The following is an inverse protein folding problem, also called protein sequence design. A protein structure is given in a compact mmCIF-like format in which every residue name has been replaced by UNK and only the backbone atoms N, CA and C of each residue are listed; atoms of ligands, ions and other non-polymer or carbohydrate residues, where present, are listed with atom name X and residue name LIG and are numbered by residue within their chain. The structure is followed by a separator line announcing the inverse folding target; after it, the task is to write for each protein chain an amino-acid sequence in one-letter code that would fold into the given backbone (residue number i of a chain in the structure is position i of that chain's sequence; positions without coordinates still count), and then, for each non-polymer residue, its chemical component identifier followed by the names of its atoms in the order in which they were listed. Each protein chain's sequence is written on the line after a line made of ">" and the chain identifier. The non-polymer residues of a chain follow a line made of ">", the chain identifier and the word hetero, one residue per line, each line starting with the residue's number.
data_IF_847042100831
#
_entry.id   IF_847042100831
#
_cell.length_a   1.000
_cell.length_b   1.000
_cell.length_c   1.000
_cell.angle_alpha   90.00
_cell.angle_beta   90.00
_cell.angle_gamma   90.00
#
_symmetry.space_group_name_H-M   'P 1'
#
loop_
_entity.id
_entity.type
_entity.pdbx_description
1 polymer ?
#
# COMPACT_ATOMS: atom_id res chain seq x y z
N UNK A 1 -22.36 12.23 22.27
CA UNK A 1 -21.73 13.69 21.43
C UNK A 1 -20.46 13.74 21.70
N UNK A 2 -20.18 13.60 23.07
CA UNK A 2 -18.69 14.17 23.54
C UNK A 2 -18.12 13.09 23.64
N UNK A 3 -18.53 12.14 23.20
CA UNK A 3 -17.77 10.42 23.11
C UNK A 3 -17.21 10.01 21.63
N UNK A 4 -17.78 10.67 20.67
CA UNK A 4 -17.84 11.14 19.62
C UNK A 4 -16.69 11.65 19.29
N UNK A 5 -17.02 13.23 19.67
CA UNK A 5 -15.88 14.24 19.93
C UNK A 5 -14.36 13.97 20.24
N UNK A 6 -14.38 13.05 21.32
CA UNK A 6 -12.91 12.41 21.67
C UNK A 6 -12.47 11.07 20.56
N UNK A 7 -12.99 11.33 20.07
CA UNK A 7 -12.77 10.12 18.65
C UNK A 7 -12.17 10.74 17.36
N UNK A 8 -13.17 11.62 17.49
CA UNK A 8 -12.87 12.42 15.90
C UNK A 8 -11.67 13.30 16.13
N UNK A 9 -11.54 14.05 17.44
CA UNK A 9 -10.26 14.58 17.90
C UNK A 9 -9.13 13.91 17.42
N UNK A 10 -9.02 12.43 18.31
CA UNK A 10 -7.61 11.57 18.07
C UNK A 10 -7.33 11.23 16.49
N UNK A 11 -8.22 11.04 16.10
CA UNK A 11 -8.18 10.69 14.72
C UNK A 11 -7.75 12.30 13.81
N UNK A 12 -8.10 12.91 14.19
CA UNK A 12 -7.60 14.52 13.35
C UNK A 12 -6.54 14.97 14.16
N UNK A 13 -6.08 14.61 15.12
CA UNK A 13 -4.40 15.08 15.52
C UNK A 13 -3.71 14.08 14.89
N UNK A 14 -4.10 12.91 14.99
CA UNK A 14 -3.23 12.09 13.85
C UNK A 14 -2.88 12.21 12.20
N UNK A 15 -3.49 12.85 11.73
CA UNK A 15 -3.62 13.52 10.43
C UNK A 15 -2.77 14.63 10.14
N UNK A 16 -3.02 15.52 11.64
CA UNK A 16 -2.03 16.92 11.91
C UNK A 16 -0.78 16.82 12.67
N UNK A 17 -0.69 15.26 13.16
CA UNK A 17 0.74 15.22 13.57
C UNK A 17 1.63 15.04 11.85
N UNK A 18 0.97 14.05 11.16
CA UNK A 18 1.56 13.40 9.93
C UNK A 18 1.88 14.75 8.72
N UNK A 19 1.27 15.81 8.76
CA UNK A 19 1.25 17.32 8.66
C UNK A 19 2.22 18.46 9.17
N UNK A 20 2.33 18.24 10.03
CA UNK A 20 3.73 18.70 10.77
C UNK A 20 4.66 18.16 11.02
N UNK A 21 4.98 16.90 10.99
CA UNK A 21 6.12 16.31 10.53
C UNK A 21 6.64 16.24 9.35
N UNK A 22 5.69 16.23 7.95
CA UNK A 22 6.41 17.14 6.83
C UNK A 22 6.93 18.52 6.73
N UNK A 23 6.18 19.26 7.34
CA UNK A 23 6.60 20.79 7.74
C UNK A 23 7.72 20.90 8.23
N UNK A 24 8.02 19.93 9.53
CA UNK A 24 9.24 20.04 10.16
C UNK A 24 10.29 19.82 9.23
N UNK A 25 10.06 18.47 8.56
CA UNK A 25 11.13 17.86 7.63
C UNK A 25 11.58 19.61 6.55
N UNK A 26 10.35 19.76 6.48
CA UNK A 26 10.75 20.66 4.92
C UNK A 26 11.58 22.12 5.82
N UNK A 27 11.38 22.43 6.95
CA UNK A 27 12.14 23.95 7.81
C UNK A 27 13.79 23.13 7.54
N UNK A 28 13.49 21.77 8.64
CA UNK A 28 15.10 21.54 8.56
C UNK A 28 15.92 21.24 6.97
N UNK A 29 14.99 20.92 6.35
CA UNK A 29 15.89 20.53 4.79
C UNK A 29 15.91 22.27 4.27
N UNK A 30 15.76 22.69 4.53
CA UNK A 30 15.62 24.49 3.43
C UNK A 30 16.65 24.89 4.16
N UNK A 31 16.71 24.57 5.88
CA UNK A 31 17.66 25.38 6.95
C UNK A 31 19.28 25.08 6.23
N UNK A 32 19.56 23.50 6.06
CA UNK A 32 20.50 22.67 5.99
C UNK A 32 21.57 23.29 4.71
N UNK A 33 19.93 22.90 3.32
CA UNK A 33 20.60 23.54 2.06
C UNK A 33 20.43 25.01 1.79
N UNK A 34 20.29 25.86 2.64
CA UNK A 34 20.54 26.93 2.71
C UNK A 34 21.71 27.46 3.26
N UNK A 35 22.20 26.68 4.47
CA UNK A 35 23.71 27.34 4.75
C UNK A 35 25.13 26.72 4.23
N UNK A 36 24.47 25.58 3.36
CA UNK A 36 25.46 24.87 2.81
C UNK A 36 25.64 25.30 1.22
N UNK A 37 24.55 25.27 0.84
CA UNK A 37 24.37 25.73 -0.78
C UNK A 37 23.78 26.87 -1.41
N UNK A 38 23.65 27.26 -0.38
CA UNK A 38 22.95 28.91 -0.41
C UNK A 38 21.77 29.29 -1.57
N UNK A 39 21.64 30.36 -2.00
CA UNK A 39 20.19 30.56 -3.27
C UNK A 39 20.56 29.13 -4.56
N UNK A 40 21.72 29.04 -5.07
CA UNK A 40 21.63 27.89 -5.90
C UNK A 40 21.05 26.57 -5.87
N UNK A 41 21.82 26.31 -4.01
CA UNK A 41 20.67 25.03 -3.68
C UNK A 41 19.35 25.12 -3.38
N UNK A 42 19.18 26.38 -3.01
CA UNK A 42 17.33 26.70 -2.77
C UNK A 42 16.66 26.15 -4.17
N UNK A 43 17.46 26.58 -5.29
CA UNK A 43 16.82 26.83 -6.48
C UNK A 43 16.94 25.57 -6.69
N UNK A 44 18.07 24.85 -6.71
CA UNK A 44 17.34 23.13 -7.18
C UNK A 44 16.75 21.94 -6.57
N UNK A 45 16.71 22.33 -4.76
CA UNK A 45 15.59 22.12 -4.53
C UNK A 45 14.33 21.99 -4.58
N UNK A 46 14.18 23.63 -4.77
CA UNK A 46 12.86 23.99 -5.71
C UNK A 46 12.35 22.73 -6.45
N UNK A 47 12.98 22.88 -7.46
CA UNK A 47 12.89 21.64 -8.73
C UNK A 47 12.70 20.83 -8.20
N UNK A 48 13.67 20.05 -7.50
CA UNK A 48 13.85 18.34 -6.72
C UNK A 48 12.29 17.93 -5.73
N UNK A 49 12.33 18.87 -5.32
CA UNK A 49 11.32 18.92 -4.17
C UNK A 49 9.64 18.96 -4.86
N UNK A 50 9.58 19.85 -6.12
CA UNK A 50 8.13 19.99 -7.22
C UNK A 50 8.15 18.51 -7.65
N UNK A 51 9.27 17.86 -8.41
CA UNK A 51 9.27 16.99 -9.10
C UNK A 51 9.23 15.49 -8.30
N UNK A 52 9.38 15.59 -6.71
CA UNK A 52 9.36 14.39 -5.85
C UNK A 52 7.79 14.68 -5.09
N UNK A 53 6.96 15.93 -5.73
CA UNK A 53 5.91 16.05 -5.17
C UNK A 53 4.54 15.28 -6.55
N UNK A 54 5.16 15.75 -7.46
CA UNK A 54 4.76 14.77 -8.76
C UNK A 54 4.50 13.25 -8.73
N UNK A 55 6.08 12.78 -8.64
CA UNK A 55 6.58 11.43 -8.26
C UNK A 55 5.10 10.93 -6.90
N UNK A 56 5.72 12.02 -5.21
CA UNK A 56 4.74 10.84 -4.29
C UNK A 56 3.06 11.16 -5.09
N UNK A 57 2.69 11.73 -5.74
CA UNK A 57 1.15 12.01 -6.63
C UNK A 57 0.64 10.63 -6.72
N UNK A 58 1.50 10.26 -7.75
CA UNK A 58 1.37 8.52 -8.44
C UNK A 58 1.57 7.76 -7.43
N UNK A 59 2.58 7.81 -6.87
CA UNK A 59 2.95 6.68 -6.16
C UNK A 59 1.96 6.61 -4.73
N UNK A 60 1.33 7.79 -4.29
CA UNK A 60 0.08 8.03 -3.05
C UNK A 60 -1.19 6.69 -3.99
N UNK A 61 -1.35 7.84 -5.18
CA UNK A 61 -2.85 7.00 -6.40
C UNK A 61 -2.31 5.46 -6.01
N UNK A 62 -1.59 4.97 -6.73
CA UNK A 62 -1.74 3.58 -7.21
C UNK A 62 -1.20 2.78 -5.64
N UNK A 63 -1.15 2.85 -4.37
CA UNK A 63 -0.40 2.66 -2.97
C UNK A 63 -2.24 2.90 -2.65
N UNK A 64 -3.28 3.42 -2.16
CA UNK A 64 -3.93 4.12 -2.24
C UNK A 64 -5.27 2.82 -2.50
N UNK A 65 -4.94 2.48 -3.84
CA UNK A 65 -5.92 1.69 -4.44
C UNK A 65 -5.94 0.36 -4.13
N UNK A 66 -4.84 -0.10 -3.21
CA UNK A 66 -4.49 -1.42 -2.23
C UNK A 66 -5.83 -1.25 -1.68
N UNK A 67 -5.78 -0.24 -0.62
CA UNK A 67 -6.34 -0.32 0.48
C UNK A 67 -8.05 -1.34 1.06
N UNK A 68 -8.66 -0.33 -0.03
CA UNK A 68 -10.08 -1.09 -0.37
C UNK A 68 -9.83 -2.62 -0.56
N UNK A 69 -9.20 -3.31 -1.80
CA UNK A 69 -9.20 -4.61 -1.82
C UNK A 69 -8.52 -5.43 -1.22
N UNK A 70 -7.60 -4.70 0.13
CA UNK A 70 -6.71 -5.24 1.22
C UNK A 70 -8.16 -5.64 2.38
N UNK A 71 -8.91 -4.27 2.43
CA UNK A 71 -10.00 -4.71 3.40
C UNK A 71 -10.74 -5.56 3.42
N UNK A 72 -11.26 -5.57 1.92
CA UNK A 72 -12.26 -6.94 1.76
C UNK A 72 -11.46 -7.94 1.87
N UNK A 73 -10.06 -7.95 1.49
CA UNK A 73 -9.54 -9.58 1.24
C UNK A 73 -9.19 -9.94 2.80
N UNK A 74 -9.06 -9.02 3.41
CA UNK A 74 -8.97 -9.50 5.11
C UNK A 74 -10.23 -9.47 5.55
N UNK A 75 -11.12 -8.91 5.20
CA UNK A 75 -12.47 -9.46 6.20
C UNK A 75 -12.81 -10.77 5.31
N UNK A 76 -12.60 -11.22 4.45
CA UNK A 76 -12.67 -12.63 3.78
C UNK A 76 -11.87 -13.21 4.41
N UNK A 77 -10.66 -12.93 5.26
CA UNK A 77 -9.88 -13.76 5.55
C UNK A 77 -8.75 -14.84 4.46
N UNK A 78 -8.78 -13.43 3.26
CA UNK A 78 -8.14 -14.38 2.03
C UNK A 78 -6.50 -13.68 2.04
N UNK A 79 -5.55 -14.21 2.56
CA UNK A 79 -4.95 -13.30 2.75
C UNK A 79 -3.93 -14.02 1.50
N UNK A 80 -4.29 -14.79 0.29
CA UNK A 80 -3.57 -14.64 -0.68
C UNK A 80 -3.76 -13.80 -1.72
N UNK A 81 -5.31 -13.15 -2.00
CA UNK A 81 -5.20 -12.25 -2.34
C UNK A 81 -4.73 -11.02 -1.41
N UNK A 82 -4.34 -10.59 -0.66
CA UNK A 82 -3.91 -9.81 0.03
C UNK A 82 -2.62 -9.86 -0.36
N UNK A 83 -1.69 -11.06 -0.81
CA UNK A 83 -0.50 -11.06 -1.20
C UNK A 83 -0.40 -10.54 -2.69
N UNK A 84 -1.60 -11.31 -3.65
CA UNK A 84 -1.88 -10.95 -5.14
C UNK A 84 -1.69 -9.03 -5.38
N UNK A 85 -2.96 -8.55 -3.85
CA UNK A 85 -2.80 -7.17 -4.45
C UNK A 85 -1.77 -6.49 -4.60
N UNK A 86 -0.31 -6.83 -3.04
CA UNK A 86 0.14 -6.19 -2.71
C UNK A 86 1.59 -6.60 -3.73
N UNK A 87 1.62 -7.76 -4.50
CA UNK A 87 2.68 -8.09 -5.36
C UNK A 87 2.58 -7.31 -6.74
N UNK A 88 1.13 -7.06 -7.09
CA UNK A 88 0.60 -6.29 -7.99
C UNK A 88 0.71 -4.79 -8.34
N UNK A 89 0.85 -4.38 -6.91
CA UNK A 89 1.41 -3.13 -6.79
C UNK A 89 2.45 -2.92 -6.90
N UNK A 90 3.13 -3.37 -5.93
CA UNK A 90 4.45 -3.76 -6.05
C UNK A 90 5.28 -3.36 -7.31
N UNK A 91 5.04 -4.22 -8.25
CA UNK A 91 5.32 -4.28 -9.41
C UNK A 91 5.19 -3.34 -10.14
N UNK A 92 3.98 -2.75 -10.03
CA UNK A 92 3.40 -1.48 -10.97
C UNK A 92 4.44 -0.41 -10.41
N UNK A 93 4.48 -0.32 -9.23
CA UNK A 93 5.28 0.69 -8.94
C UNK A 93 6.79 0.38 -8.98
N UNK A 94 7.26 -0.54 -9.02
CA UNK A 94 8.86 -1.34 -9.04
C UNK A 94 8.94 -0.59 -10.69
N UNK A 95 8.66 -0.81 -11.35
CA UNK A 95 8.69 -0.68 -12.94
C UNK A 95 8.23 0.95 -13.32
N UNK A 96 7.30 1.67 -12.94
CA UNK A 96 7.10 2.91 -13.24
C UNK A 96 8.39 3.80 -12.43
N UNK A 97 8.33 3.53 -11.27
CA UNK A 97 9.91 4.61 -10.61
C UNK A 97 10.53 4.38 -11.51
N UNK A 98 11.10 2.93 -12.03
CA UNK A 98 12.36 2.71 -12.16
C UNK A 98 12.85 3.44 -13.75
N UNK A 99 11.13 3.60 -14.44
CA UNK A 99 11.33 4.43 -15.76
C UNK A 99 11.57 5.94 -15.46
N UNK A 100 10.50 6.36 -14.52
CA UNK A 100 10.43 7.68 -14.25
C UNK A 100 12.09 8.26 -13.88
N UNK A 101 12.96 7.44 -13.18
CA UNK A 101 13.97 7.31 -12.59
C UNK A 101 14.86 7.71 -14.07
N UNK A 102 15.04 6.09 -14.37
CA UNK A 102 15.88 6.44 -16.12
C UNK A 102 15.82 7.76 -16.56
N UNK A 103 14.36 7.83 -16.81
CA UNK A 103 14.13 9.18 -17.81
C UNK A 103 14.67 10.48 -17.07
N UNK A 104 14.53 10.73 -15.88
CA UNK A 104 15.40 12.00 -15.17
C UNK A 104 16.79 12.03 -15.51
N UNK A 105 17.20 11.13 -15.32
CA UNK A 105 18.68 10.23 -15.32
C UNK A 105 19.40 11.00 -16.69
N UNK A 106 18.66 10.43 -17.70
CA UNK A 106 18.86 10.77 -18.98
C UNK A 106 18.95 12.16 -19.59
N UNK A 107 17.58 12.65 -19.44
CA UNK A 107 17.07 13.98 -19.55
C UNK A 107 16.27 14.63 -18.47
N UNK A 108 17.41 15.22 -17.57
CA UNK A 108 16.43 16.20 -16.58
C UNK A 108 16.27 17.41 -17.23
N UNK A 109 17.04 17.81 -18.38
CA UNK A 109 16.63 19.32 -18.07
C UNK A 109 15.44 19.87 -19.01
N UNK A 110 14.61 18.98 -19.35
CA UNK A 110 13.14 18.99 -20.39
C UNK A 110 12.26 19.61 -18.60
N UNK A 111 13.01 18.89 -17.65
CA UNK A 111 12.42 18.88 -16.40
C UNK A 111 12.48 20.02 -15.93
N UNK A 112 13.36 20.47 -15.60
CA UNK A 112 14.16 21.67 -14.92
C UNK A 112 13.44 22.63 -15.88
N UNK A 113 13.68 23.02 -17.03
CA UNK A 113 12.75 23.87 -17.56
C UNK A 113 11.12 23.75 -17.51
N UNK A 114 10.28 23.06 -17.40
CA UNK A 114 8.86 23.00 -17.17
C UNK A 114 8.58 23.79 -15.45
N UNK A 115 9.31 23.37 -14.66
CA UNK A 115 9.75 24.04 -13.71
C UNK A 115 10.40 25.79 -13.47
N UNK A 116 10.31 26.19 -14.92
CA UNK A 116 10.19 27.40 -15.16
C UNK A 116 11.76 27.91 -15.02
N UNK A 117 12.44 27.41 -14.70
CA UNK A 117 14.51 27.52 -14.46
C UNK A 117 14.81 27.67 -16.49
N UNK A 118 15.29 28.60 -15.93
CA UNK A 118 15.56 28.69 -17.76
C UNK A 118 17.38 29.33 -17.71
N UNK A 119 18.15 29.42 -16.37
CA UNK A 119 19.29 30.47 -16.57
C UNK A 119 20.00 29.04 -16.23
N UNK A 120 21.13 29.28 -17.74
CA UNK A 120 22.14 27.89 -17.78
C UNK A 120 23.00 27.25 -16.58
N UNK A 121 23.10 28.87 -15.73
CA UNK A 121 23.97 28.56 -14.86
C UNK A 121 23.05 27.37 -13.24
N UNK A 122 22.09 27.75 -13.27
CA UNK A 122 21.25 27.13 -12.69
C UNK A 122 20.44 25.94 -13.22
N UNK A 123 20.68 25.22 -13.99
CA UNK A 123 20.10 24.55 -14.87
C UNK A 123 21.32 23.55 -14.43
N UNK A 124 22.41 24.01 -14.84
CA UNK A 124 24.14 23.46 -14.36
C UNK A 124 24.33 22.66 -13.16
N UNK A 125 23.85 23.65 -12.55
CA UNK A 125 23.52 23.24 -10.64
C UNK A 125 22.78 22.18 -10.38
N UNK A 126 21.49 22.57 -11.02
CA UNK A 126 20.17 21.59 -10.55
C UNK A 126 20.14 19.98 -11.20
N UNK A 127 21.05 19.90 -12.48
CA UNK A 127 20.83 18.63 -13.03
C UNK A 127 21.74 17.72 -12.18
N UNK A 128 22.76 17.80 -11.30
CA UNK A 128 23.02 16.56 -10.67
C UNK A 128 22.29 16.46 -9.21
N UNK A 129 22.06 18.16 -8.94
CA UNK A 129 20.91 17.27 -7.60
C UNK A 129 19.61 16.36 -8.42
N UNK A 130 19.06 16.78 -9.59
CA UNK A 130 17.70 15.88 -10.26
C UNK A 130 18.01 14.37 -10.23
N UNK A 131 19.10 14.49 -10.69
CA UNK A 131 19.87 12.70 -11.13
C UNK A 131 19.98 11.95 -9.89
N UNK A 132 20.34 12.84 -8.70
CA UNK A 132 20.62 12.19 -7.52
C UNK A 132 19.34 11.63 -6.48
N UNK A 133 18.36 13.11 -6.95
CA UNK A 133 16.95 12.73 -6.53
C UNK A 133 16.20 11.67 -6.92
N UNK A 134 16.33 11.70 -8.33
CA UNK A 134 15.78 10.24 -8.81
C UNK A 134 16.16 8.91 -8.82
N UNK A 135 17.24 8.58 -7.95
CA UNK A 135 17.84 7.37 -7.84
C UNK A 135 16.89 7.25 -6.18
N UNK A 136 16.48 8.04 -5.82
CA UNK A 136 15.19 8.07 -4.48
C UNK A 136 13.96 7.39 -4.79
N UNK A 137 13.51 7.66 -6.06
CA UNK A 137 12.46 7.24 -6.06
C UNK A 137 12.03 5.97 -6.48
N UNK A 138 12.43 4.78 -6.29
CA UNK A 138 12.46 3.57 -6.48
C UNK A 138 12.23 3.00 -4.69
N UNK A 139 13.43 3.57 -4.20
CA UNK A 139 12.66 3.33 -2.41
C UNK A 139 11.85 4.39 -1.61
N UNK A 140 11.48 5.38 -2.45
CA UNK A 140 10.40 6.34 -1.54
C UNK A 140 9.21 5.37 -1.95
N UNK A 141 8.54 4.75 -3.49
CA UNK A 141 8.08 3.92 -4.16
C UNK A 141 7.31 3.37 -3.27
N UNK A 142 8.47 2.16 -3.19
CA UNK A 142 8.43 0.99 -1.90
C UNK A 142 7.82 1.24 -0.30
N UNK A 143 8.86 2.48 0.33
CA UNK A 143 8.48 2.69 1.23
C UNK A 143 6.73 3.29 1.52
N UNK A 144 6.54 4.27 0.59
CA UNK A 144 4.89 4.62 1.02
C UNK A 144 3.93 3.69 0.20
N UNK A 145 4.37 2.55 -0.13
CA UNK A 145 3.80 1.25 -0.51
C UNK A 145 3.35 0.07 0.84
N UNK A 146 4.53 0.53 1.18
CA UNK A 146 4.47 -0.23 2.88
C UNK A 146 4.01 0.47 3.71
N UNK A 147 4.24 1.94 3.88
CA UNK A 147 3.34 2.66 4.53
C UNK A 147 1.36 2.54 4.33
N UNK A 148 1.01 1.90 3.17
CA UNK A 148 -0.19 2.28 3.11
C UNK A 148 -0.31 0.46 3.52
N UNK A 149 0.34 -0.27 2.99
CA UNK A 149 0.06 -1.89 3.37
C UNK A 149 -0.07 -2.25 4.72
N UNK A 150 0.58 -1.56 5.78
CA UNK A 150 0.57 -1.69 6.97
C UNK A 150 -1.26 -0.72 7.58
N UNK A 151 -1.16 0.55 7.19
CA UNK A 151 -1.96 1.08 7.19
C UNK A 151 -3.67 0.39 6.78
N UNK A 152 -3.56 -0.63 5.55
CA UNK A 152 -4.56 -1.13 5.55
C UNK A 152 -4.98 -2.73 6.09
N UNK A 153 -3.44 -3.20 6.71
CA UNK A 153 -3.56 -4.34 7.59
C UNK A 153 -3.85 -4.00 9.34
N UNK A 154 -4.21 -2.61 8.94
CA UNK A 154 -4.09 -2.03 10.63
C UNK A 154 -3.32 -1.85 11.81
N UNK A 155 -2.02 -2.03 11.27
CA UNK A 155 -0.43 -2.35 11.90
C UNK A 155 -0.41 -0.83 12.12
N UNK A 156 -1.18 0.35 12.75
CA UNK A 156 -1.23 1.99 12.39
C UNK A 156 0.37 1.96 13.48
N UNK A 157 0.76 1.21 14.10
CA UNK A 157 2.28 1.26 14.46
C UNK A 157 3.30 1.75 13.65
N UNK A 158 3.47 0.50 12.91
CA UNK A 158 4.43 0.28 12.08
C UNK A 158 4.61 1.43 10.47
N UNK A 159 2.98 1.59 10.20
CA UNK A 159 2.97 2.73 9.31
C UNK A 159 3.29 3.88 10.12
N UNK A 160 2.87 4.77 11.17
CA UNK A 160 3.50 5.67 11.63
C UNK A 160 4.81 5.63 11.95
N UNK A 161 5.52 4.29 12.33
CA UNK A 161 7.42 4.26 12.31
C UNK A 161 7.76 4.95 11.22
N UNK A 162 6.85 3.73 10.00
CA UNK A 162 7.80 4.47 8.63
C UNK A 162 7.72 5.87 8.57
N UNK A 163 6.92 6.69 8.44
CA UNK A 163 6.57 7.78 8.69
C UNK A 163 7.58 9.02 9.47
N UNK A 164 7.57 8.42 10.43
CA UNK A 164 8.84 9.21 11.41
C UNK A 164 10.02 8.82 10.70
N UNK A 165 10.60 7.58 10.55
CA UNK A 165 12.29 6.90 9.95
C UNK A 165 12.19 7.74 8.82
N UNK A 166 11.49 7.60 7.89
CA UNK A 166 11.60 8.56 6.46
C UNK A 166 11.60 9.70 6.28
N UNK A 167 10.50 10.52 7.48
CA UNK A 167 10.81 11.97 7.20
C UNK A 167 11.93 12.79 8.24
N UNK A 168 12.36 12.26 9.36
CA UNK A 168 12.55 12.70 10.11
C UNK A 168 14.11 12.59 10.69
N UNK A 169 14.02 10.55 11.31
CA UNK A 169 15.05 10.03 11.51
C UNK A 169 16.19 9.13 11.18
N UNK A 170 16.36 9.14 9.93
CA UNK A 170 17.46 8.90 9.27
C UNK A 170 17.60 10.32 8.39
N UNK A 171 16.60 10.94 7.30
CA UNK A 171 16.62 12.09 6.41
C UNK A 171 17.61 13.43 7.09
N UNK A 172 17.15 13.77 8.54
CA UNK A 172 17.71 14.52 8.94
C UNK A 172 19.48 14.78 9.28
N UNK A 173 19.43 13.54 10.32
CA UNK A 173 20.61 13.19 10.38
C UNK A 173 21.58 12.42 9.33
N UNK A 174 21.45 12.66 8.63
CA UNK A 174 22.06 12.07 7.01
C UNK A 174 22.33 13.30 5.94
N UNK A 175 21.52 14.29 6.51
CA UNK A 175 21.65 15.35 5.57
C UNK A 175 22.57 16.39 6.07
N UNK A 176 22.84 16.46 7.63
CA UNK A 176 23.67 16.89 8.51
C UNK A 176 24.90 16.12 8.46
N UNK A 177 25.58 15.12 8.39
CA UNK A 177 26.43 14.57 8.34
C UNK A 177 26.82 14.52 7.15
N UNK A 178 26.60 13.89 5.57
CA UNK A 178 26.72 13.85 4.58
C UNK A 178 26.70 15.67 4.06
N UNK A 179 26.31 16.30 4.39
CA UNK A 179 26.24 17.46 4.06
C UNK A 179 27.83 18.60 4.30
N UNK A 180 28.06 17.89 5.68
CA UNK A 180 29.43 18.37 6.53
C UNK A 180 30.81 18.01 5.54
N UNK A 181 30.39 16.34 5.24
CA UNK A 181 31.58 16.30 4.68
C UNK A 181 31.69 15.79 3.25
N UNK A 182 30.87 16.25 2.13
CA UNK A 182 30.79 16.35 0.42
C UNK A 182 29.96 17.49 0.49
N UNK A 183 29.83 18.48 1.22
CA UNK A 183 28.60 20.01 0.65
C UNK A 183 27.40 19.46 0.11
N UNK A 184 26.84 20.68 -0.78
CA UNK A 184 25.71 20.25 -1.04
C UNK A 184 24.94 19.25 -1.69
N UNK A 185 26.55 18.16 -2.41
CA UNK A 185 25.72 16.76 -2.86
C UNK A 185 25.48 15.83 -1.80
N UNK A 186 26.26 15.56 -0.93
CA UNK A 186 26.24 15.16 0.21
C UNK A 186 24.38 15.58 1.01
N UNK A 187 24.12 16.11 0.35
CA UNK A 187 22.24 16.47 0.91
C UNK A 187 21.63 15.76 -0.02
N UNK A 188 22.27 15.66 -1.20
CA UNK A 188 21.31 15.28 -2.25
C UNK A 188 21.28 13.33 -1.59
N UNK A 189 22.43 13.22 -1.37
CA UNK A 189 22.70 11.77 -0.96
C UNK A 189 21.96 11.11 -0.29
N UNK A 190 21.48 12.41 0.94
CA UNK A 190 20.95 11.73 1.94
C UNK A 190 19.33 11.10 1.73
N UNK A 191 18.66 11.64 0.57
CA UNK A 191 17.24 12.00 0.34
C UNK A 191 17.30 9.82 -0.38
N UNK A 192 18.54 9.61 -1.11
CA UNK A 192 18.83 7.99 -1.43
C UNK A 192 18.80 7.46 -0.06
N UNK A 193 20.15 8.16 0.75
CA UNK A 193 19.87 7.12 2.25
C UNK A 193 19.17 7.08 3.23
N UNK A 194 17.89 7.86 3.59
CA UNK A 194 16.70 7.91 4.21
C UNK A 194 15.88 7.15 3.69
N UNK A 195 15.95 6.30 2.05
CA UNK A 195 14.62 5.83 1.50
C UNK A 195 15.42 3.96 1.90
N UNK A 196 16.78 4.05 1.67
CA UNK A 196 17.19 3.00 1.38
C UNK A 196 17.71 2.40 3.20
N UNK A 197 17.61 3.61 3.97
CA UNK A 197 17.63 3.10 5.43
C UNK A 197 16.27 2.75 5.82
N UNK A 198 15.19 3.81 5.74
CA UNK A 198 14.18 3.35 5.90
C UNK A 198 13.63 1.51 5.95
N UNK A 199 13.72 1.84 4.66
CA UNK A 199 13.85 0.22 4.28
C UNK A 199 14.20 -1.13 5.03
N UNK A 200 15.57 -0.75 5.28
CA UNK A 200 16.68 -1.53 6.50
C UNK A 200 15.65 -1.64 7.51
N UNK A 201 15.34 -0.39 7.89
CA UNK A 201 14.98 -0.53 9.79
C UNK A 201 13.40 -1.22 8.99
N UNK A 202 12.22 -0.90 8.56
CA UNK A 202 11.08 -1.82 8.29
C UNK A 202 11.63 -3.36 8.39
N UNK A 203 12.15 -3.49 7.71
CA UNK A 203 12.63 -4.95 7.01
C UNK A 203 13.11 -5.64 9.01
N UNK A 204 13.71 -4.76 9.35
CA UNK A 204 14.06 -5.47 11.21
C UNK A 204 13.11 -5.20 11.72
N UNK A 205 11.94 -4.08 11.88
CA UNK A 205 10.83 -4.10 12.76
C UNK A 205 10.12 -5.50 12.60
N UNK A 206 9.72 -5.45 11.09
CA UNK A 206 9.59 -6.91 10.42
C UNK A 206 9.64 -8.30 11.11
N UNK A 207 11.01 -7.83 11.45
CA UNK A 207 11.62 -9.20 11.52
C UNK A 207 11.24 -9.77 13.09
N UNK A 208 11.35 -8.01 13.94
CA UNK A 208 11.14 -8.34 15.78
C UNK A 208 9.50 -8.56 15.49
N UNK A 209 8.80 -8.24 14.85
CA UNK A 209 7.29 -8.44 14.88
C UNK A 209 7.09 -9.93 14.80
N UNK A 210 7.54 -11.00 13.88
CA UNK A 210 7.73 -12.09 13.64
C UNK A 210 8.15 -12.75 14.89
N UNK A 211 9.35 -12.43 15.75
CA UNK A 211 9.75 -13.28 16.46
C UNK A 211 8.45 -13.19 17.84
N UNK A 212 8.74 -11.64 18.24
CA UNK A 212 7.71 -11.77 18.94
C UNK A 212 5.98 -12.40 18.79
N UNK A 213 5.66 -12.62 17.67
CA UNK A 213 4.58 -13.14 17.64
C UNK A 213 4.54 -14.54 17.73
N UNK A 214 5.34 -15.13 18.47
CA UNK A 214 5.38 -16.96 18.45
C UNK A 214 4.86 -17.58 17.75
N UNK A 215 5.20 -17.36 15.79
CA UNK A 215 4.82 -18.51 15.31
C UNK A 215 3.45 -17.68 14.32
N UNK A 216 3.04 -17.04 14.76
CA UNK A 216 1.74 -16.67 14.32
C UNK A 216 1.72 -15.99 12.92
N UNK A 217 2.77 -15.05 12.80
CA UNK A 217 3.63 -14.41 11.17
C UNK A 217 4.52 -14.89 10.48
N UNK A 218 4.28 -15.95 9.77
CA UNK A 218 5.46 -16.96 9.16
C UNK A 218 5.77 -16.14 7.99
N UNK A 219 5.16 -15.03 7.20
CA UNK A 219 5.59 -14.48 6.41
C UNK A 219 6.39 -12.93 6.33
N UNK A 220 6.71 -12.68 5.49
CA UNK A 220 7.03 -10.81 5.50
C UNK A 220 5.82 -10.06 5.64
N UNK A 221 4.94 -10.45 5.09
CA UNK A 221 3.62 -9.53 5.16
C UNK A 221 2.74 -9.41 6.31
N UNK A 222 3.90 -10.46 7.56
CA UNK A 222 3.02 -10.09 8.75
C UNK A 222 1.32 -10.34 9.02
N UNK A 223 0.97 -12.03 8.40
CA UNK A 223 -0.33 -11.99 8.00
C UNK A 223 -0.21 -13.56 8.52
N UNK A 224 -1.54 -13.56 8.97
CA UNK A 224 -1.77 -15.16 9.80
C UNK A 224 -1.55 -15.99 8.43
N UNK A 225 -1.51 -16.92 8.54
CA UNK A 225 -1.65 -18.00 8.09
C UNK A 225 -3.07 -18.79 7.86
N UNK A 226 -3.69 -18.93 6.78
CA UNK A 226 -5.45 -19.88 7.08
C UNK A 226 -4.76 -21.35 6.79
N UNK A 227 -5.13 -22.52 6.89
CA UNK A 227 -5.17 -23.69 6.87
C UNK A 227 -5.74 -23.82 5.61
N UNK A 228 -5.36 -24.69 4.69
CA UNK A 228 -5.91 -24.88 2.77
C UNK A 228 -7.23 -25.58 3.50
N UNK A 229 -7.63 -26.48 4.30
CA UNK A 229 -8.85 -27.02 4.94
C UNK A 229 -9.56 -25.94 5.24
N UNK A 230 -9.51 -24.78 5.84
CA UNK A 230 -10.66 -24.31 6.17
C UNK A 230 -11.14 -22.58 4.94
N UNK A 231 -10.18 -23.17 3.98
CA UNK A 231 -10.69 -21.73 2.73
C UNK A 231 -11.27 -22.75 1.65
N UNK A 232 -12.40 -22.41 1.38
CA UNK A 232 -12.88 -22.93 -0.20
C UNK A 232 -13.60 -21.78 -0.93
N UNK A 233 -12.53 -21.80 -2.15
CA UNK A 233 -12.90 -20.44 -2.72
C UNK A 233 -13.81 -21.43 -4.43
N UNK A 234 -15.23 -20.86 -4.67
CA UNK A 234 -15.41 -21.49 -5.73
C UNK A 234 -15.92 -20.75 -6.79
N UNK A 235 -15.90 -20.70 -7.97
CA UNK A 235 -15.54 -19.95 -9.76
C UNK A 235 -16.74 -20.32 -10.46
N UNK A 236 -17.35 -19.67 -10.56
CA UNK A 236 -18.16 -20.85 -11.63
C UNK A 236 -18.76 -19.37 -13.03
N UNK A 237 -19.34 -19.41 -13.79
CA UNK A 237 -19.93 -19.14 -14.84
C UNK A 237 -21.57 -19.19 -14.00
N UNK A 238 -22.35 -17.98 -14.19
CA UNK A 238 -23.68 -17.76 -13.15
C UNK A 238 -25.08 -18.13 -14.07
N UNK A 239 -24.91 -19.53 -14.10
CA UNK A 239 -25.91 -20.16 -14.75
C UNK A 239 -26.52 -21.25 -13.81
N UNK A 240 -28.12 -21.18 -13.54
CA UNK A 240 -29.14 -21.88 -12.98
C UNK A 240 -28.21 -23.43 -12.63
N UNK A 241 -27.77 -24.15 -13.64
CA UNK A 241 -27.33 -25.47 -13.89
C UNK A 241 -25.79 -25.48 -12.59
N UNK A 242 -24.94 -24.57 -13.23
CA UNK A 242 -23.83 -24.23 -12.12
C UNK A 242 -23.43 -23.75 -10.36
N UNK A 243 -25.38 -22.89 -10.61
CA UNK A 243 -25.24 -22.44 -8.66
C UNK A 243 -26.15 -23.72 -8.77
N UNK A 244 -27.15 -24.87 -9.01
CA UNK A 244 -27.26 -25.80 -8.25
C UNK A 244 -26.19 -27.20 -8.15
N UNK A 245 -26.20 -27.37 -6.78
CA UNK A 245 -25.51 -28.87 -6.29
C UNK A 245 -24.11 -27.65 -5.78
N UNK A 246 -24.02 -26.44 -5.53
CA UNK A 246 -22.91 -25.64 -5.01
C UNK A 246 -22.88 -25.61 -3.45
N UNK A 247 -24.44 -26.28 -3.02
CA UNK A 247 -25.10 -26.34 -1.46
C UNK A 247 -24.06 -27.79 -1.05
N UNK A 248 -24.06 -29.02 -1.96
CA UNK A 248 -23.28 -30.20 -1.77
C UNK A 248 -22.23 -29.98 -1.40
N UNK A 249 -21.29 -29.57 -1.96
CA UNK A 249 -19.64 -29.15 -1.44
C UNK A 249 -19.73 -28.58 -0.66
N UNK A 250 -20.56 -27.17 -0.24
CA UNK A 250 -20.44 -26.10 1.01
C UNK A 250 -20.87 -27.18 2.23
N UNK A 251 -21.88 -27.93 2.58
CA UNK A 251 -22.07 -29.29 3.35
C UNK A 251 -20.86 -29.44 3.93
N UNK A 252 -20.52 -30.56 2.69
CA UNK A 252 -19.53 -31.51 2.91
C UNK A 252 -18.31 -30.93 3.58
N UNK A 253 -18.11 -29.36 3.11
CA UNK A 253 -16.92 -28.21 3.44
C UNK A 253 -17.14 -28.24 5.43
N UNK A 254 -18.39 -27.70 5.56
CA UNK A 254 -18.35 -26.80 6.46
C UNK A 254 -18.78 -28.07 7.42
N UNK A 255 -19.28 -28.95 7.08
CA UNK A 255 -19.43 -30.31 8.43
C UNK A 255 -17.54 -30.97 8.71
N UNK A 256 -16.84 -31.11 7.53
CA UNK A 256 -15.41 -30.99 8.08
C UNK A 256 -14.68 -30.08 8.70
N UNK A 257 -14.65 -28.44 8.58
CA UNK A 257 -14.52 -27.90 9.83
C UNK A 257 -15.19 -27.80 10.82
N UNK A 258 -15.58 -28.86 11.40
CA UNK A 258 -16.83 -28.89 12.90
C UNK A 258 -18.03 -28.13 13.01
N UNK A 259 -18.69 -27.53 11.99
CA UNK A 259 -20.14 -27.03 11.93
C UNK A 259 -21.18 -28.65 12.02
N UNK A 260 -22.27 -28.34 12.74
CA UNK A 260 -23.19 -29.24 12.83
C UNK A 260 -23.91 -29.62 11.43
N UNK A 261 -23.91 -30.71 11.13
CA UNK A 261 -24.85 -30.85 10.10
C UNK A 261 -26.06 -29.85 9.42
N UNK A 262 -26.65 -30.65 10.33
CA UNK A 262 -28.12 -29.27 10.05
C UNK A 262 -27.96 -27.91 10.15
N UNK A 263 -26.52 -27.13 10.44
CA UNK A 263 -26.20 -25.96 10.33
C UNK A 263 -25.47 -25.80 8.76
N UNK A 264 -24.79 -26.68 8.77
CA UNK A 264 -24.05 -26.57 7.74
C UNK A 264 -25.16 -26.80 6.10
N UNK A 265 -25.94 -27.68 6.48
CA UNK A 265 -27.05 -27.14 5.33
C UNK A 265 -28.32 -26.48 4.79
N UNK A 266 -28.24 -25.66 6.14
CA UNK A 266 -28.84 -24.85 6.11
C UNK A 266 -28.48 -23.23 5.11
N UNK A 267 -27.03 -23.42 5.97
CA UNK A 267 -26.22 -22.45 5.59
C UNK A 267 -25.97 -22.76 3.79
N UNK A 268 -25.43 -23.82 3.35
CA UNK A 268 -25.26 -24.30 2.21
C UNK A 268 -26.58 -24.17 1.05
N UNK A 269 -27.31 -24.03 1.68
CA UNK A 269 -28.97 -24.07 0.77
C UNK A 269 -29.12 -22.21 0.52
N UNK A 270 -28.61 -21.79 1.35
CA UNK A 270 -28.69 -20.46 1.62
C UNK A 270 -27.89 -19.90 0.53
N UNK A 271 -26.44 -20.55 0.67
CA UNK A 271 -25.82 -19.89 -0.41
C UNK A 271 -25.86 -20.18 -2.05
N UNK A 272 -26.85 -21.52 -2.34
CA UNK A 272 -26.63 -21.73 -3.11
C UNK A 272 -28.31 -21.12 -3.96
N UNK A 273 -28.90 -20.45 -3.28
CA UNK A 273 -29.89 -19.39 -3.42
C UNK A 273 -29.25 -18.25 -3.93
N UNK A 274 -28.31 -17.75 -2.97
CA UNK A 274 -27.79 -16.43 -3.46
C UNK A 274 -27.11 -16.51 -4.74
N UNK A 275 -27.16 -17.70 -5.22
CA UNK A 275 -26.24 -17.65 -6.16
C UNK A 275 -26.67 -18.06 -7.22
N UNK A 276 -27.87 -18.88 -7.14
CA UNK A 276 -29.43 -19.13 -8.08
C UNK A 276 -29.76 -17.30 -8.65
N UNK A 277 -30.42 -16.80 -7.42
CA UNK A 277 -30.51 -15.34 -7.58
C UNK A 277 -29.14 -14.48 -8.57
N UNK A 278 -28.66 -14.61 -8.30
CA UNK A 278 -27.35 -13.64 -9.11
C UNK A 278 -27.49 -14.41 -10.44
N UNK A 279 -27.53 -15.65 -10.55
CA UNK A 279 -27.62 -16.41 -12.03
C UNK A 279 -28.78 -15.62 -12.72
N UNK A 280 -29.79 -15.93 -12.34
CA UNK A 280 -31.26 -15.44 -12.79
C UNK A 280 -31.26 -13.86 -13.13
N UNK A 281 -30.59 -12.98 -12.33
CA UNK A 281 -31.09 -11.72 -12.91
C UNK A 281 -30.15 -11.18 -14.06
N UNK A 282 -28.75 -12.28 -14.42
CA UNK A 282 -28.44 -11.99 -15.24
C UNK A 282 -28.73 -12.68 -16.71
N UNK A 283 -30.08 -13.55 -16.26
CA UNK A 283 -30.82 -14.36 -17.53
C UNK A 283 -31.30 -13.19 -18.58
N UNK A 284 -30.97 -13.85 -19.59
CA UNK A 284 -31.59 -12.80 -20.70
C UNK A 284 -30.32 -11.66 -21.14
N UNK A 285 -29.22 -11.16 -20.78
CA UNK A 285 -28.06 -10.07 -20.84
C UNK A 285 -26.70 -11.14 -21.53
N UNK A 286 -26.33 -10.02 -22.43
CA UNK A 286 -25.53 -10.76 -23.88
C UNK A 286 -23.93 -11.09 -22.64
N UNK A 287 -23.53 -10.78 -21.37
CA UNK A 287 -22.62 -11.36 -20.86
C UNK A 287 -23.36 -12.49 -19.28
N UNK A 288 -22.76 -13.79 -19.67
CA UNK A 288 -22.83 -14.47 -18.35
C UNK A 288 -22.24 -14.00 -17.02
N UNK A 289 -22.83 -13.15 -15.47
CA UNK A 289 -22.19 -13.62 -14.52
C UNK A 289 -21.19 -14.52 -14.38
N UNK A 290 -19.74 -13.96 -13.91
CA UNK A 290 -19.12 -15.26 -13.61
C UNK A 290 -19.61 -14.56 -11.37
N UNK A 291 -19.74 -16.01 -11.14
CA UNK A 291 -19.82 -16.10 -9.75
C UNK A 291 -18.85 -16.47 -8.64
N UNK A 292 -18.01 -15.94 -7.47
CA UNK A 292 -17.10 -15.90 -6.96
C UNK A 292 -17.83 -16.19 -5.55
N UNK A 293 -17.82 -17.45 -5.21
CA UNK A 293 -17.73 -18.00 -3.55
C UNK A 293 -16.67 -18.09 -2.72
N UNK A 294 -16.64 -18.10 -1.77
CA UNK A 294 -15.37 -17.97 -0.34
C UNK A 294 -16.19 -18.34 0.47
N UNK A 295 -15.25 -19.28 1.52
CA UNK A 295 -16.04 -19.72 2.41
C UNK A 295 -14.55 -19.90 3.45
N UNK A 296 -14.24 -18.86 4.48
CA UNK A 296 -13.89 -19.36 5.42
C UNK A 296 -14.56 -19.96 6.82
N UNK A 297 -14.29 -21.15 7.65
CA UNK A 297 -14.69 -21.64 8.31
C UNK A 297 -13.81 -22.72 9.23
N UNK A 298 -14.02 -21.88 10.98
CA UNK A 298 -13.12 -22.53 11.39
C UNK A 298 -14.10 -22.62 12.78
N UNK A 299 -13.48 -23.41 13.49
CA UNK A 299 -14.15 -23.27 14.79
C UNK A 299 -14.89 -22.21 15.64
N UNK A 300 -14.61 -21.44 15.39
CA UNK A 300 -14.61 -20.10 15.79
C UNK A 300 -16.10 -19.24 15.16
N UNK A 301 -15.61 -19.09 13.53
CA UNK A 301 -16.48 -18.51 13.02
C UNK A 301 -16.51 -18.59 11.36
N UNK A 302 -17.56 -18.59 10.84
CA UNK A 302 -17.45 -18.87 9.41
C UNK A 302 -17.96 -17.46 8.64
N UNK A 303 -17.19 -17.33 7.66
CA UNK A 303 -17.32 -16.07 6.68
C UNK A 303 -17.93 -16.82 5.73
N UNK A 304 -18.46 -16.24 5.06
CA UNK A 304 -19.80 -16.21 3.16
C UNK A 304 -19.54 -15.10 2.38
N UNK A 305 -18.66 -15.28 1.75
CA UNK A 305 -18.74 -13.97 0.52
C UNK A 305 -19.21 -14.74 -1.16
N UNK A 306 -20.36 -13.83 -1.43
CA UNK A 306 -20.49 -14.17 -2.53
C UNK A 306 -20.74 -12.72 -3.47
N UNK A 307 -19.87 -13.48 -4.67
CA UNK A 307 -19.75 -11.90 -5.42
C UNK A 307 -20.67 -12.09 -7.01
N UNK A 308 -20.89 -11.60 -7.76
CA UNK A 308 -20.61 -11.57 -9.37
C UNK A 308 -20.28 -10.45 -9.77
N UNK A 309 -20.64 -10.19 -10.91
CA UNK A 309 -19.34 -9.00 -11.97
C UNK A 309 -21.23 -8.59 -12.75
N UNK A 310 -22.25 -8.98 -12.26
CA UNK A 310 -23.00 -8.16 -12.77
C UNK A 310 -23.82 -6.74 -12.53
N UNK A 311 -25.00 -6.24 -12.69
CA UNK A 311 -25.21 -5.28 -11.97
C UNK A 311 -25.46 -5.04 -10.46
N UNK A 312 -25.08 -3.81 -10.24
CA UNK A 312 -25.41 -3.01 -8.91
C UNK A 312 -26.80 -3.80 -8.50
N UNK A 313 -27.26 -4.56 -7.25
CA UNK A 313 -28.68 -4.08 -6.18
C UNK A 313 -29.32 -3.17 -6.18
N UNK A 314 -30.71 -2.86 -6.44
CA UNK A 314 -31.42 -1.88 -6.44
C UNK A 314 -31.83 -1.77 -5.24
#
# INVERSE_FOLDING_TARGET
>A
FFKFLGKMVTIGLSGALGTMLITVKMLFLNTIIQSIGGSAGMVSYSVCSSSQIFMSMFITGASQTMIPIIGVCLGEKDYDGVRYAFRRAARVLAVSSVVIMLFICIEPEPIIKFFGITSPTDIANTVPAMRINALSFPGLSFSFLLLYYYMATQKRAISTAISIINGIVILIPSALILGKFFGITGVWYSLVVAQVGTLVVVYFIDLAEKRKSGGKYKNFYLLEETEDNELLALSFKGTKENAAGVSLYLSSFLSKNGIEESRANRIAVAVEEMAANCAERMEGKKKFADIDIRIFADKKETIISVRDNGDEFD
#
